data_IF_011136200375
#
_entry.id   IF_011136200375
#
_cell.length_a   1.000
_cell.length_b   1.000
_cell.length_c   1.000
_cell.angle_alpha   90.00
_cell.angle_beta   90.00
_cell.angle_gamma   90.00
#
_symmetry.space_group_name_H-M   'P 1'
#
loop_
_entity.id
_entity.type
_entity.pdbx_description
1 polymer ?
#
# COMPACT_ATOMS: atom_id res chain seq x y z
N UNK A 1 14.59 16.19 0.95
CA UNK A 1 13.96 15.85 2.40
C UNK A 1 14.38 14.49 2.56
N UNK A 2 14.89 14.08 3.77
CA UNK A 2 15.19 12.97 4.22
C UNK A 2 14.69 11.55 3.77
N UNK A 3 14.77 10.36 3.63
CA UNK A 3 14.00 10.18 3.05
C UNK A 3 12.81 9.41 4.59
N UNK A 4 13.37 9.43 5.63
CA UNK A 4 12.42 9.58 6.63
C UNK A 4 11.53 10.26 7.27
N UNK A 5 11.65 11.43 6.68
CA UNK A 5 10.88 12.89 7.14
C UNK A 5 9.50 12.27 5.54
N UNK A 6 9.63 12.26 4.43
CA UNK A 6 8.91 11.93 4.06
C UNK A 6 7.97 10.77 4.26
N UNK A 7 8.54 10.11 4.80
CA UNK A 7 7.69 8.65 5.46
C UNK A 7 6.94 9.20 6.82
N UNK A 8 6.85 9.87 7.50
CA UNK A 8 6.44 10.70 8.38
C UNK A 8 5.24 11.57 8.00
N UNK A 9 5.66 12.26 7.15
CA UNK A 9 5.09 13.46 6.40
C UNK A 9 3.51 11.89 5.61
N UNK A 10 3.65 11.30 5.06
CA UNK A 10 2.70 10.62 3.87
C UNK A 10 2.11 9.86 4.98
N UNK A 11 2.44 9.27 6.47
CA UNK A 11 2.08 8.41 7.35
C UNK A 11 1.04 9.33 7.92
N UNK A 12 1.06 10.62 8.43
CA UNK A 12 0.96 11.61 9.03
C UNK A 12 -0.65 11.86 7.94
N UNK A 13 -0.52 12.29 6.76
CA UNK A 13 -1.67 12.45 6.00
C UNK A 13 -2.37 11.46 5.93
N UNK A 14 -1.93 9.72 5.51
CA UNK A 14 -2.80 8.85 5.64
C UNK A 14 -3.71 8.86 6.81
N UNK A 15 -3.29 9.18 7.88
CA UNK A 15 -3.95 9.02 9.17
C UNK A 15 -5.13 9.82 9.31
N UNK A 16 -4.57 11.35 8.53
CA UNK A 16 -5.56 12.63 8.29
C UNK A 16 -6.80 11.92 7.80
N UNK A 17 -6.58 11.81 6.44
CA UNK A 17 -7.70 10.98 5.38
C UNK A 17 -8.78 10.16 5.89
N UNK A 18 -7.89 8.79 6.82
CA UNK A 18 -9.14 8.05 7.34
C UNK A 18 -9.70 8.73 8.05
N UNK A 19 -8.89 9.57 9.29
CA UNK A 19 -9.95 9.89 10.20
C UNK A 19 -11.13 11.17 9.55
N UNK A 20 -11.14 11.92 8.59
CA UNK A 20 -11.74 12.64 7.68
C UNK A 20 -12.99 11.58 7.02
N UNK A 21 -12.08 10.76 6.64
CA UNK A 21 -13.72 9.89 5.77
C UNK A 21 -14.32 9.05 6.89
N UNK A 22 -14.00 8.53 7.90
CA UNK A 22 -14.61 7.88 8.78
C UNK A 22 -15.62 9.07 9.18
N UNK A 23 -15.37 10.56 9.71
CA UNK A 23 -16.41 10.92 9.94
C UNK A 23 -17.25 11.86 9.29
N UNK A 24 -17.01 11.43 7.33
CA UNK A 24 -17.69 12.11 6.86
C UNK A 24 -18.70 10.86 5.84
N UNK A 25 -18.99 9.39 6.48
CA UNK A 25 -19.25 8.26 6.45
C UNK A 25 -20.59 8.66 6.63
N UNK A 26 -21.76 8.56 5.56
CA UNK A 26 -23.58 8.73 6.25
C UNK A 26 -23.92 7.47 6.72
N UNK A 27 -23.35 6.42 6.26
CA UNK A 27 -23.78 5.03 6.95
C UNK A 27 -22.87 4.32 8.02
N UNK A 28 -23.82 3.36 8.85
CA UNK A 28 -22.86 2.74 9.96
C UNK A 28 -22.38 1.39 9.40
N UNK A 29 -20.68 1.96 8.79
CA UNK A 29 -19.77 0.97 7.94
C UNK A 29 -18.67 1.65 7.71
N UNK A 30 -17.40 0.45 8.01
CA UNK A 30 -15.95 1.29 7.83
C UNK A 30 -15.76 1.14 6.39
N UNK A 31 -16.59 2.56 6.19
CA UNK A 31 -15.97 2.94 4.83
C UNK A 31 -14.02 3.84 4.78
N UNK A 32 -13.69 2.84 4.85
CA UNK A 32 -11.90 3.29 4.33
C UNK A 32 -11.78 3.87 3.40
N UNK A 33 -10.90 4.37 3.61
CA UNK A 33 -10.55 5.43 2.00
C UNK A 33 -9.80 4.44 1.30
N UNK A 34 -10.35 4.55 -0.18
CA UNK A 34 -9.31 3.34 -1.17
C UNK A 34 -8.24 3.84 -2.01
N UNK A 35 -8.64 4.82 -2.51
CA UNK A 35 -7.41 5.70 -3.31
C UNK A 35 -8.16 6.83 -3.26
N UNK A 36 -7.17 7.98 -3.62
CA UNK A 36 -7.65 9.60 -3.96
C UNK A 36 -7.22 9.53 -5.49
N UNK A 37 -7.46 10.34 -6.31
CA UNK A 37 -7.02 10.92 -7.84
C UNK A 37 -6.72 11.89 -7.84
N UNK A 38 -5.88 12.43 -8.48
CA UNK A 38 -5.34 13.74 -9.13
C UNK A 38 -5.15 13.83 -10.52
N UNK A 39 -4.59 14.98 -10.65
CA UNK A 39 -4.67 15.23 -12.23
C UNK A 39 -3.35 14.12 -12.68
N UNK A 40 -2.65 13.67 -11.50
CA UNK A 40 -1.14 13.63 -12.34
C UNK A 40 -0.82 12.17 -11.77
N UNK A 41 -1.64 11.58 -10.87
CA UNK A 41 -1.31 10.06 -10.26
C UNK A 41 -2.98 9.65 -9.43
N UNK A 42 -2.73 8.58 -9.57
CA UNK A 42 -3.59 7.98 -8.43
C UNK A 42 -3.08 6.97 -7.18
N UNK A 43 -3.44 7.88 -6.35
CA UNK A 43 -2.61 7.04 -5.07
C UNK A 43 -3.46 5.53 -4.31
N UNK A 44 -3.35 4.57 -4.52
CA UNK A 44 -4.36 3.40 -4.14
C UNK A 44 -3.60 3.03 -2.72
N UNK A 45 -4.41 2.85 -1.83
CA UNK A 45 -4.56 2.42 -0.17
C UNK A 45 -5.23 1.02 0.07
N UNK A 46 -4.27 0.01 0.96
CA UNK A 46 -4.90 -1.05 1.39
C UNK A 46 -5.24 -1.27 2.57
N UNK A 47 -5.60 -1.19 3.57
CA UNK A 47 -5.21 -1.40 5.10
C UNK A 47 -5.52 -3.01 5.54
N UNK A 48 -5.21 -3.80 6.15
CA UNK A 48 -5.31 -5.09 6.73
C UNK A 48 -5.95 -4.65 7.79
N UNK A 49 -6.36 -6.04 8.44
CA UNK A 49 -7.29 -5.69 9.67
C UNK A 49 -6.07 -5.70 10.76
N UNK A 50 -4.95 -6.19 10.73
CA UNK A 50 -3.73 -6.60 11.17
C UNK A 50 -3.09 -4.95 11.33
N UNK A 51 -3.62 -3.89 11.01
CA UNK A 51 -2.94 -2.71 10.75
C UNK A 51 -2.06 -2.02 9.58
N UNK A 52 -1.83 -3.24 9.14
CA UNK A 52 -0.61 -2.95 8.05
C UNK A 52 -0.99 -2.42 6.90
N UNK A 53 -0.46 -1.42 5.83
CA UNK A 53 -0.66 -0.28 5.38
C UNK A 53 -0.14 -0.38 3.88
N UNK A 54 -0.89 -0.51 2.85
CA UNK A 54 0.04 -0.83 1.70
C UNK A 54 -0.14 0.59 0.79
N UNK A 55 0.61 0.78 0.39
CA UNK A 55 0.75 2.65 -0.60
C UNK A 55 0.76 2.16 -2.10
N UNK A 56 0.56 2.50 -2.83
CA UNK A 56 0.86 2.59 -4.31
C UNK A 56 0.39 3.49 -5.23
N UNK A 57 1.38 3.99 -5.57
CA UNK A 57 0.97 5.49 -6.57
C UNK A 57 0.82 4.54 -8.37
N UNK A 58 0.41 4.87 -9.03
CA UNK A 58 -0.28 4.64 -10.30
C UNK A 58 -0.66 5.48 -11.41
N UNK A 59 -0.11 5.36 -11.95
CA UNK A 59 -1.35 6.44 -13.42
C UNK A 59 -3.04 6.44 -13.23
N UNK A 60 -3.57 7.75 -13.21
CA UNK A 60 -4.79 8.00 -13.01
C UNK A 60 -5.80 7.33 -14.07
N UNK A 61 -5.14 6.07 -14.87
CA UNK A 61 -6.01 5.15 -16.03
C UNK A 61 -5.37 3.90 -15.83
N UNK A 62 -4.49 3.84 -14.76
CA UNK A 62 -4.66 2.48 -14.38
C UNK A 62 -5.27 1.37 -13.77
N UNK A 63 -5.37 0.21 -14.06
CA UNK A 63 -6.99 -0.83 -13.94
C UNK A 63 -6.17 -1.87 -13.31
N UNK A 64 -6.67 -2.48 -12.30
CA UNK A 64 -6.27 -4.02 -11.71
C UNK A 64 -5.69 -3.43 -10.55
N UNK A 65 -5.29 -2.27 -10.02
CA UNK A 65 -4.40 -1.89 -9.28
C UNK A 65 -4.91 -2.41 -7.57
N UNK A 66 -6.04 -2.49 -7.01
CA UNK A 66 -6.24 -3.22 -6.11
C UNK A 66 -6.42 -4.87 -6.25
N UNK A 67 -6.18 -5.34 -7.09
CA UNK A 67 -5.77 -7.01 -7.17
C UNK A 67 -4.56 -7.07 -6.94
N UNK A 68 -3.75 -6.14 -7.94
CA UNK A 68 -1.85 -6.27 -7.69
C UNK A 68 -1.99 -5.58 -6.20
N UNK A 69 -2.84 -4.74 -6.06
CA UNK A 69 -2.22 -4.73 -3.87
C UNK A 69 -2.13 -5.77 -3.25
N UNK A 70 -3.55 -6.61 -3.32
CA UNK A 70 -3.56 -7.81 -2.73
C UNK A 70 -2.57 -8.95 -3.25
N UNK A 71 -2.43 -9.12 -4.28
CA UNK A 71 -1.11 -9.94 -4.77
C UNK A 71 0.03 -9.79 -3.99
N UNK A 72 0.51 -8.14 -3.72
CA UNK A 72 1.72 -7.56 -3.14
C UNK A 72 1.77 -8.72 -1.51
N UNK A 73 0.40 -8.28 -1.12
CA UNK A 73 0.17 -8.92 0.39
C UNK A 73 0.13 -10.51 0.14
N UNK A 74 -0.08 -11.19 -0.26
CA UNK A 74 0.06 -12.16 -0.47
C UNK A 74 2.01 -12.97 -0.46
N UNK A 75 2.47 -12.07 -1.57
CA UNK A 75 3.64 -12.19 -1.65
C UNK A 75 4.77 -12.02 0.02
N UNK A 76 4.18 -10.97 0.61
CA UNK A 76 4.46 -10.14 2.15
C UNK A 76 4.56 -11.38 2.78
N UNK A 77 2.93 -12.04 2.87
CA UNK A 77 2.55 -13.23 3.65
C UNK A 77 3.71 -13.97 3.63
N UNK A 78 3.83 -15.02 2.37
CA UNK A 78 4.70 -16.03 1.62
C UNK A 78 6.01 -15.83 2.08
N UNK A 79 6.49 -14.55 2.09
CA UNK A 79 7.91 -14.60 1.94
C UNK A 79 8.63 -13.61 3.49
N UNK A 80 7.54 -12.58 4.11
CA UNK A 80 8.09 -11.96 5.35
C UNK A 80 7.42 -12.56 6.43
N UNK A 81 6.21 -12.72 6.40
CA UNK A 81 5.69 -13.38 7.75
C UNK A 81 5.64 -14.93 8.20
N UNK A 82 5.97 -15.60 7.16
CA UNK A 82 6.54 -17.31 6.72
C UNK A 82 8.11 -17.10 7.72
N UNK A 83 8.55 -16.26 7.76
CA UNK A 83 9.91 -16.41 7.85
C UNK A 83 10.54 -16.19 9.54
N UNK A 84 10.47 -16.69 10.36
CA UNK A 84 10.67 -16.09 11.83
C UNK A 84 11.74 -15.19 12.04
N UNK A 85 12.91 -15.33 10.98
CA UNK A 85 14.26 -14.55 11.28
C UNK A 85 13.90 -12.72 10.36
N UNK A 86 13.09 -12.95 10.06
CA UNK A 86 13.06 -11.26 9.73
C UNK A 86 12.12 -10.70 10.38
N UNK A 87 13.03 -9.62 11.03
CA UNK A 87 11.78 -8.69 12.00
C UNK A 87 10.83 -7.54 10.96
N UNK A 88 9.98 -7.90 11.44
CA UNK A 88 8.65 -6.59 10.72
C UNK A 88 8.58 -5.24 11.20
N UNK A 89 9.30 -5.55 12.50
CA UNK A 89 9.44 -3.84 13.10
C UNK A 89 10.05 -2.64 12.45
N UNK A 90 11.12 -3.53 11.23
CA UNK A 90 12.59 -2.86 10.82
C UNK A 90 12.14 -2.57 9.34
N UNK A 91 12.92 -2.40 8.95
CA UNK A 91 13.16 -2.54 7.36
C UNK A 91 13.42 -3.30 6.63
N UNK A 92 11.87 -4.16 6.13
CA UNK A 92 12.39 -5.46 4.87
C UNK A 92 13.27 -5.62 4.48
N UNK A 93 14.28 -6.11 4.44
CA UNK A 93 15.48 -6.75 3.84
C UNK A 93 15.46 -7.68 3.20
N UNK A 94 14.36 -8.35 2.73
CA UNK A 94 14.43 -9.77 1.97
C UNK A 94 14.71 -9.91 0.93
N UNK A 95 15.52 -10.58 -0.30
CA UNK A 95 16.06 -10.08 -1.29
C UNK A 95 14.76 -10.78 -1.66
N UNK A 96 14.43 -11.98 -1.24
CA UNK A 96 13.19 -12.82 -2.11
C UNK A 96 12.20 -11.86 -2.18
N UNK A 97 11.08 -10.97 -1.20
CA UNK A 97 10.53 -10.26 -1.14
C UNK A 97 11.07 -9.52 -2.29
N UNK A 98 11.54 -8.74 -2.34
CA UNK A 98 12.27 -7.68 -3.25
C UNK A 98 11.87 -8.27 -4.73
N UNK A 99 12.31 -9.28 -4.74
CA UNK A 99 12.15 -9.76 -5.93
C UNK A 99 10.98 -10.43 -6.98
N UNK A 100 10.55 -11.00 -6.30
CA UNK A 100 8.84 -11.30 -6.13
C UNK A 100 7.88 -9.84 -6.46
N UNK A 101 8.16 -9.21 -6.13
CA UNK A 101 7.36 -7.87 -5.89
C UNK A 101 7.80 -7.08 -7.66
N UNK A 102 9.16 -7.20 -7.64
CA UNK A 102 9.51 -6.71 -8.75
C UNK A 102 9.21 -7.46 -10.07
N UNK A 103 9.21 -9.06 -9.65
CA UNK A 103 8.45 -9.48 -10.80
C UNK A 103 7.32 -9.17 -11.05
N UNK A 104 6.56 -9.26 -9.81
CA UNK A 104 4.67 -9.12 -10.00
C UNK A 104 4.22 -7.61 -10.67
N UNK A 105 5.17 -6.60 -10.27
CA UNK A 105 5.02 -5.20 -11.06
C UNK A 105 5.31 -4.81 -12.20
N UNK A 106 6.40 -5.45 -13.16
CA UNK A 106 7.30 -5.02 -14.04
C UNK A 106 5.93 -5.73 -14.57
N UNK A 107 5.33 -7.16 -14.49
CA UNK A 107 4.55 -8.14 -15.37
C UNK A 107 3.36 -7.90 -15.44
N UNK A 108 2.91 -6.73 -14.64
CA UNK A 108 1.86 -5.58 -14.65
C UNK A 108 1.23 -5.30 -16.00
N UNK A 109 0.05 -5.06 -16.81
CA UNK A 109 -0.32 -4.43 -17.92
C UNK A 109 -0.26 -2.65 -17.44
N UNK A 110 -0.01 -2.61 -16.50
CA UNK A 110 -0.25 -0.88 -16.41
C UNK A 110 1.59 -0.31 -16.09
N UNK A 111 2.51 -1.40 -16.41
CA UNK A 111 3.63 -0.76 -16.10
C UNK A 111 4.04 -0.19 -17.63
N UNK A 112 4.74 0.89 -17.53
CA UNK A 112 4.88 1.29 -18.63
C UNK A 112 6.53 1.86 -18.59
#
# INVERSE_FOLDING_TARGET
MPKSEEFKLMFGMLLSLRSFAERLSSKDGQQLVRYFKTSSYRMNYMETPTGLKMVMNTDPSAVGIPELIRAIYQIYVDTVMKNPLIDTSTQITSDLFATRVDQLVCGHSSYI
#
